data_IF_974032751847
#
_entry.id   IF_974032751847
#
_cell.length_a   1.000
_cell.length_b   1.000
_cell.length_c   1.000
_cell.angle_alpha   90.00
_cell.angle_beta   90.00
_cell.angle_gamma   90.00
#
_symmetry.space_group_name_H-M   'P 1'
#
loop_
_entity.id
_entity.type
_entity.pdbx_description
1 polymer ?
#
# COMPACT_ATOMS: atom_id res chain seq x y z
N UNK A 1 -69.97 -1.56 -1.61
CA UNK A 1 -69.00 -2.62 -1.33
C UNK A 1 -67.77 -1.47 -1.54
N UNK A 2 -67.02 -0.82 -1.03
CA UNK A 2 -66.22 -0.18 -1.10
C UNK A 2 -64.73 -0.91 -0.26
N UNK A 3 -63.64 -1.27 -2.04
CA UNK A 3 -62.46 -1.34 -1.68
C UNK A 3 -61.34 -0.64 -1.17
N UNK A 4 -61.18 -0.85 0.22
CA UNK A 4 -59.59 -0.53 0.44
C UNK A 4 -58.47 -0.81 -0.18
N UNK A 5 -57.82 -0.03 -1.19
CA UNK A 5 -56.11 -0.33 -1.50
C UNK A 5 -55.13 0.02 -0.57
N UNK A 6 -54.86 -1.13 -0.16
CA UNK A 6 -53.70 -1.11 1.02
C UNK A 6 -52.18 -0.56 0.19
N UNK A 7 -51.82 0.33 0.66
CA UNK A 7 -50.57 0.95 -0.06
C UNK A 7 -49.76 0.27 0.46
N UNK A 8 -48.61 -0.50 0.07
CA UNK A 8 -47.26 -1.21 0.51
C UNK A 8 -46.51 -0.41 -0.03
N UNK A 9 -45.87 0.73 0.74
CA UNK A 9 -44.82 1.87 0.97
C UNK A 9 -43.22 0.16 0.96
N UNK A 10 -42.81 0.14 -0.17
CA UNK A 10 -41.60 -0.52 -0.33
C UNK A 10 -40.34 0.32 -0.04
N UNK A 11 -39.96 -0.08 1.26
CA UNK A 11 -38.94 0.73 1.75
C UNK A 11 -37.35 -0.08 0.91
N UNK A 12 -36.97 0.89 0.08
CA UNK A 12 -35.83 0.15 -0.76
C UNK A 12 -34.37 0.53 0.16
N UNK A 13 -34.14 -0.49 1.03
CA UNK A 13 -32.94 -0.19 1.47
C UNK A 13 -32.14 -0.14 0.35
N UNK A 14 -31.19 0.69 0.43
CA UNK A 14 -29.97 0.86 -0.43
C UNK A 14 -28.92 0.49 0.37
N UNK A 15 -28.53 -1.01 0.14
CA UNK A 15 -27.20 -1.61 0.30
C UNK A 15 -25.76 -1.08 -0.10
N UNK A 16 -25.67 0.26 0.56
CA UNK A 16 -24.24 0.69 0.10
C UNK A 16 -22.88 -0.25 0.20
N UNK A 17 -23.26 -1.24 -0.80
CA UNK A 17 -21.84 -1.96 -0.93
C UNK A 17 -20.56 -1.02 -0.93
N UNK A 18 -20.23 -1.18 0.45
CA UNK A 18 -18.81 -0.17 0.62
C UNK A 18 -17.51 -1.39 -0.12
N UNK A 19 -16.99 -0.73 -1.20
CA UNK A 19 -16.06 -1.34 -1.60
C UNK A 19 -15.16 -1.22 -0.79
N UNK A 20 -14.79 -2.85 -0.48
CA UNK A 20 -13.43 -2.65 0.59
C UNK A 20 -12.08 -2.08 -0.09
N UNK A 21 -12.54 -0.64 1.51
CA UNK A 21 -11.29 -0.14 1.27
C UNK A 21 -9.87 -1.20 1.60
N UNK A 22 -9.26 -1.33 0.60
CA UNK A 22 -8.03 -1.58 0.64
C UNK A 22 -6.65 -1.22 2.08
N UNK A 23 -6.73 -2.23 2.38
CA UNK A 23 -5.92 -1.76 3.88
C UNK A 23 -4.75 -1.70 3.45
N UNK A 24 -3.96 -0.06 3.73
CA UNK A 24 -3.00 0.03 2.84
C UNK A 24 -2.05 -0.59 4.02
N UNK A 25 -0.99 -0.68 3.22
CA UNK A 25 0.02 -1.87 3.73
C UNK A 25 1.41 -0.90 4.09
N UNK A 26 1.68 -0.12 5.39
CA UNK A 26 3.05 0.79 5.91
C UNK A 26 4.06 -0.02 6.40
N UNK A 27 3.58 -1.54 6.04
CA UNK A 27 5.28 -2.07 6.46
C UNK A 27 6.53 -1.77 5.48
N UNK A 28 7.05 -1.31 6.48
CA UNK A 28 8.62 -0.78 5.69
C UNK A 28 9.53 0.53 6.97
N UNK A 29 11.02 0.40 6.53
CA UNK A 29 11.89 1.95 6.98
C UNK A 29 11.10 3.09 7.15
N UNK A 30 10.88 3.62 7.99
CA UNK A 30 10.72 5.37 7.74
C UNK A 30 11.52 6.38 9.05
N UNK A 31 12.05 6.99 8.11
CA UNK A 31 12.89 7.80 8.44
C UNK A 31 12.80 9.36 7.97
N UNK A 32 13.50 10.48 8.75
CA UNK A 32 13.43 11.48 8.39
C UNK A 32 14.07 12.29 7.68
N UNK A 33 14.90 11.45 6.70
CA UNK A 33 15.70 11.92 5.66
C UNK A 33 16.78 12.07 6.35
N UNK A 34 17.52 12.17 5.44
CA UNK A 34 19.11 12.82 5.68
C UNK A 34 20.12 13.51 7.28
N UNK A 35 18.92 14.50 7.21
CA UNK A 35 19.28 15.34 8.55
C UNK A 35 18.73 14.54 9.57
N UNK A 36 17.94 13.44 9.53
CA UNK A 36 17.94 12.25 11.09
C UNK A 36 18.74 10.93 10.83
N UNK A 37 19.99 11.03 10.05
CA UNK A 37 20.27 9.91 9.89
C UNK A 37 21.02 9.13 11.18
N UNK A 38 20.59 8.04 11.20
CA UNK A 38 21.42 6.81 12.60
C UNK A 38 19.31 6.69 13.77
N UNK A 39 18.64 8.13 13.03
CA UNK A 39 17.15 7.89 13.97
C UNK A 39 16.02 7.06 12.62
N UNK A 40 15.41 6.33 13.12
CA UNK A 40 14.15 5.97 12.36
C UNK A 40 13.06 5.29 13.02
N UNK A 41 11.84 4.87 12.11
CA UNK A 41 11.35 3.89 12.46
C UNK A 41 11.15 2.54 12.02
N UNK A 42 10.85 1.48 12.54
CA UNK A 42 10.46 0.02 11.90
C UNK A 42 9.40 0.12 11.72
N UNK A 43 8.29 -0.20 11.31
CA UNK A 43 6.51 -0.49 10.62
C UNK A 43 6.61 -2.51 10.06
N UNK A 44 5.96 -3.13 11.36
CA UNK A 44 5.23 -3.87 11.11
C UNK A 44 3.72 -4.27 10.87
N UNK A 45 3.24 -4.36 9.88
CA UNK A 45 1.79 -4.62 9.87
C UNK A 45 1.17 -6.05 9.59
N UNK A 46 0.17 -6.49 10.43
CA UNK A 46 -0.93 -7.77 10.01
C UNK A 46 -1.85 -7.39 10.37
N UNK A 47 -2.66 -7.46 9.42
CA UNK A 47 -4.01 -7.13 9.45
C UNK A 47 -4.43 -5.52 9.57
N UNK A 48 -5.48 -5.16 10.70
CA UNK A 48 -5.58 -3.98 11.33
C UNK A 48 -4.37 -3.54 12.41
N UNK A 49 -3.49 -4.17 12.72
CA UNK A 49 -2.19 -4.12 14.22
C UNK A 49 -1.16 -3.56 13.32
N UNK A 50 -0.32 -2.92 14.14
CA UNK A 50 1.00 -1.84 13.45
C UNK A 50 1.08 -2.12 14.79
N UNK A 51 2.69 -2.47 14.85
CA UNK A 51 3.95 -2.63 15.63
C UNK A 51 4.85 -1.60 15.12
N UNK A 52 5.14 -0.98 16.24
CA UNK A 52 6.20 0.08 15.99
C UNK A 52 7.40 -0.16 16.92
N UNK A 53 8.48 0.12 16.16
CA UNK A 53 10.03 -0.10 16.64
C UNK A 53 10.32 1.30 16.42
N UNK A 54 10.79 2.32 17.14
CA UNK A 54 11.44 3.39 17.40
C UNK A 54 13.01 3.44 17.54
N UNK A 55 14.09 3.90 16.84
CA UNK A 55 15.42 3.61 16.91
C UNK A 55 16.07 4.93 17.45
N UNK A 56 16.06 5.46 18.46
CA UNK A 56 16.92 6.81 18.46
C UNK A 56 17.81 7.21 19.74
N UNK A 57 18.46 7.68 20.58
CA UNK A 57 19.54 7.62 21.28
C UNK A 57 18.69 8.17 22.69
N UNK A 58 19.24 7.78 23.96
CA UNK A 58 18.60 8.24 25.52
C UNK A 58 19.30 9.67 25.83
N UNK A 59 19.16 9.73 26.72
CA UNK A 59 19.66 11.35 27.23
C UNK A 59 21.58 11.43 27.16
N UNK A 60 22.10 10.15 27.30
CA UNK A 60 23.24 10.35 27.27
C UNK A 60 23.95 10.28 25.66
N UNK A 61 23.24 10.00 24.95
CA UNK A 61 23.47 10.15 23.38
C UNK A 61 23.59 8.28 22.94
N UNK A 62 23.30 7.26 24.39
CA UNK A 62 23.32 5.99 23.31
C UNK A 62 22.30 4.95 22.57
N UNK A 63 22.63 4.71 21.50
CA UNK A 63 21.39 3.94 21.07
C UNK A 63 20.04 3.45 21.78
N UNK A 64 18.99 3.56 21.69
CA UNK A 64 17.92 3.22 22.16
C UNK A 64 16.99 3.24 21.17
N UNK A 65 16.63 1.63 21.49
CA UNK A 65 14.94 1.51 20.71
C UNK A 65 13.79 1.47 21.86
N UNK A 66 12.63 1.85 21.80
CA UNK A 66 11.33 1.55 21.83
C UNK A 66 10.38 1.46 21.14
N UNK A 67 9.38 0.36 22.12
CA UNK A 67 8.49 -0.18 21.02
C UNK A 67 6.79 0.32 21.32
N UNK A 68 5.95 0.46 20.31
CA UNK A 68 4.80 0.00 20.87
C UNK A 68 3.91 -0.29 19.67
N UNK A 69 2.60 -1.04 20.01
CA UNK A 69 1.81 -1.62 19.10
C UNK A 69 0.55 -1.11 19.26
N UNK A 70 -0.56 -1.32 18.28
CA UNK A 70 -1.88 -0.84 18.46
C UNK A 70 -2.68 -1.21 17.40
N UNK A 71 -4.39 -0.67 17.17
CA UNK A 71 -4.95 -1.30 15.74
C UNK A 71 -4.70 0.35 15.17
N UNK A 72 -5.01 0.06 14.13
CA UNK A 72 -5.04 1.59 12.95
C UNK A 72 -6.49 2.04 13.75
N UNK A 73 -6.75 3.07 13.61
CA UNK A 73 -8.16 3.59 13.42
C UNK A 73 -9.32 3.68 12.51
N UNK A 74 -10.16 3.66 12.40
CA UNK A 74 -11.17 3.23 11.51
C UNK A 74 -11.39 3.73 10.07
N UNK A 75 -10.51 4.97 9.69
CA UNK A 75 -9.92 5.54 8.87
C UNK A 75 -8.77 4.71 8.40
N UNK A 76 -7.80 3.78 8.85
CA UNK A 76 -7.34 2.51 8.81
C UNK A 76 -5.57 3.51 8.45
N UNK A 77 -5.39 4.72 9.17
CA UNK A 77 -4.00 5.82 9.65
C UNK A 77 -3.37 6.12 10.28
N UNK A 78 -4.20 6.05 11.79
CA UNK A 78 -3.87 6.03 12.78
C UNK A 78 -3.64 5.50 13.61
N UNK A 79 -2.04 4.62 14.46
CA UNK A 79 -1.62 4.36 15.63
C UNK A 79 -1.39 4.70 16.55
N UNK A 80 -1.82 4.40 18.24
CA UNK A 80 -1.59 5.31 18.97
C UNK A 80 -0.61 4.17 20.25
N UNK A 81 -0.26 4.10 20.91
CA UNK A 81 0.15 3.00 21.80
C UNK A 81 1.06 3.66 23.28
N UNK A 82 1.18 2.48 24.22
CA UNK A 82 1.95 3.39 25.41
C UNK A 82 3.62 2.65 24.87
N UNK A 83 4.59 3.46 24.75
CA UNK A 83 6.08 3.29 24.37
C UNK A 83 6.47 2.60 25.43
N UNK A 84 7.01 1.87 25.35
CA UNK A 84 7.93 0.33 26.38
C UNK A 84 9.42 0.64 25.63
N UNK A 85 10.25 0.58 26.57
CA UNK A 85 11.82 0.02 26.66
C UNK A 85 11.80 -1.25 27.51
N UNK A 86 12.32 -1.95 27.22
CA UNK A 86 13.29 -3.46 27.35
C UNK A 86 14.45 -3.52 28.04
N UNK A 87 15.05 -3.83 28.81
CA UNK A 87 16.29 -4.65 29.11
C UNK A 87 15.66 -6.08 29.22
N UNK A 88 17.49 -6.77 29.54
CA UNK A 88 17.15 -8.28 29.74
C UNK A 88 18.71 -9.11 29.74
N UNK A 89 18.83 -10.11 29.94
CA UNK A 89 19.72 -10.32 29.77
C UNK A 89 21.27 -9.49 28.98
N UNK A 90 22.42 -9.54 29.10
CA UNK A 90 23.59 -8.96 28.54
C UNK A 90 23.93 -10.42 27.40
N UNK A 91 24.25 -9.92 25.89
CA UNK A 91 24.31 -10.25 24.97
C UNK A 91 25.50 -11.48 25.55
N UNK A 92 25.62 -12.84 25.43
CA UNK A 92 26.98 -13.86 24.93
C UNK A 92 26.47 -14.78 26.87
N UNK A 93 25.24 -14.48 27.60
CA UNK A 93 24.99 -15.00 28.27
C UNK A 93 23.70 -15.40 28.43
N UNK A 94 23.35 -17.09 29.08
CA UNK A 94 22.53 -17.70 28.98
C UNK A 94 20.91 -16.66 29.03
N UNK A 95 20.23 -17.16 27.78
CA UNK A 95 19.02 -16.12 27.98
C UNK A 95 18.16 -16.69 28.77
N UNK A 96 17.56 -15.77 29.66
CA UNK A 96 16.48 -15.67 31.36
C UNK A 96 15.58 -15.16 30.85
N UNK A 97 13.81 -15.46 30.49
CA UNK A 97 12.92 -14.23 30.08
C UNK A 97 12.71 -14.21 31.70
N UNK A 98 12.76 -14.28 32.51
CA UNK A 98 12.72 -14.08 33.66
C UNK A 98 13.25 -12.74 34.11
N UNK A 99 14.24 -12.44 33.49
CA UNK A 99 15.00 -11.28 33.29
C UNK A 99 15.07 -9.87 32.53
N UNK A 100 13.72 -10.10 31.85
CA UNK A 100 13.14 -9.12 30.93
C UNK A 100 12.58 -8.17 31.65
N UNK A 101 12.59 -6.68 31.87
CA UNK A 101 11.72 -5.59 32.16
C UNK A 101 11.46 -4.66 30.60
N UNK A 102 10.25 -4.73 31.11
CA UNK A 102 9.31 -4.12 30.14
C UNK A 102 9.07 -2.75 31.09
N UNK A 103 9.68 -1.54 30.76
CA UNK A 103 9.11 -0.41 31.28
C UNK A 103 7.91 0.77 30.55
N UNK A 104 7.57 1.32 30.78
CA UNK A 104 6.26 2.04 30.10
C UNK A 104 7.19 3.29 30.09
N UNK A 105 7.61 4.37 29.28
CA UNK A 105 8.30 5.46 28.91
C UNK A 105 7.98 6.57 28.44
N UNK A 106 6.62 6.17 27.96
CA UNK A 106 5.61 7.26 27.43
C UNK A 106 4.59 6.78 26.52
N UNK A 107 4.33 7.75 25.29
CA UNK A 107 3.67 7.19 24.38
C UNK A 107 4.22 8.14 22.89
N UNK A 108 3.57 7.22 22.23
CA UNK A 108 3.45 7.97 20.94
C UNK A 108 1.93 7.45 19.70
N UNK A 109 2.12 8.56 18.81
CA UNK A 109 1.12 8.15 17.72
C UNK A 109 1.69 7.94 16.42
N UNK A 110 1.71 7.39 15.58
CA UNK A 110 2.11 7.34 14.55
C UNK A 110 0.88 7.66 13.37
N UNK A 111 1.06 8.63 12.52
CA UNK A 111 0.04 9.11 11.55
C UNK A 111 0.58 9.18 9.90
N UNK A 112 -0.12 8.29 9.13
CA UNK A 112 0.11 7.91 8.11
C UNK A 112 -0.83 9.12 7.02
N UNK A 113 0.15 9.86 6.80
CA UNK A 113 -0.86 10.99 5.41
C UNK A 113 -1.38 10.45 4.09
N UNK A 114 -0.27 9.35 3.76
CA UNK A 114 -0.14 8.60 2.49
C UNK A 114 0.56 7.42 2.68
N UNK A 115 0.61 6.88 1.75
CA UNK A 115 1.45 5.30 1.50
C UNK A 115 2.91 5.87 1.61
N UNK A 116 3.58 7.12 1.43
CA UNK A 116 5.00 7.72 1.22
C UNK A 116 5.03 8.70 2.45
N UNK A 117 4.30 9.33 3.27
CA UNK A 117 4.35 10.16 4.42
C UNK A 117 3.80 9.83 5.56
N UNK A 118 4.24 10.10 6.81
CA UNK A 118 3.67 9.69 8.27
C UNK A 118 4.71 10.31 8.73
N UNK A 119 3.75 11.23 9.89
CA UNK A 119 4.28 11.91 11.13
C UNK A 119 4.48 11.08 12.74
N UNK A 120 5.50 10.75 12.92
CA UNK A 120 5.54 10.35 14.33
C UNK A 120 5.60 11.08 15.61
N UNK A 121 4.30 11.26 16.36
CA UNK A 121 4.22 11.99 17.35
C UNK A 121 4.56 11.20 18.68
N UNK A 122 5.63 11.63 19.31
CA UNK A 122 6.09 10.85 20.72
C UNK A 122 6.44 11.75 21.95
N UNK A 123 5.80 11.14 23.37
CA UNK A 123 6.55 11.67 24.33
C UNK A 123 7.34 10.38 25.15
N UNK A 124 8.40 11.41 25.49
CA UNK A 124 9.33 9.97 26.59
C UNK A 124 10.16 10.62 27.74
N UNK A 125 9.60 10.37 29.12
CA UNK A 125 10.14 10.89 30.09
C UNK A 125 10.11 12.26 30.42
N UNK A 126 8.79 13.28 29.85
CA UNK A 126 8.47 14.41 30.13
C UNK A 126 9.04 15.43 28.90
N UNK A 127 10.13 14.50 27.89
CA UNK A 127 10.18 15.30 26.73
C UNK A 127 9.16 14.55 25.24
N UNK A 128 8.81 15.79 24.66
CA UNK A 128 7.75 15.56 23.86
C UNK A 128 8.53 16.06 22.43
N UNK A 129 8.34 15.32 21.12
CA UNK A 129 8.41 15.61 19.98
C UNK A 129 7.96 15.35 18.69
N UNK A 130 8.04 15.54 17.55
CA UNK A 130 7.65 15.02 16.54
C UNK A 130 8.48 15.16 15.52
N UNK A 131 8.18 13.83 14.44
CA UNK A 131 9.15 13.37 13.55
C UNK A 131 8.32 13.53 11.89
N UNK A 132 8.70 14.13 11.08
CA UNK A 132 8.36 14.11 9.87
C UNK A 132 9.16 13.17 8.92
N UNK A 133 7.93 11.54 8.44
CA UNK A 133 9.03 10.53 8.04
C UNK A 133 8.15 10.16 6.85
N UNK A 134 9.33 9.68 5.69
CA UNK A 134 9.54 9.34 4.62
C UNK A 134 9.14 7.41 4.81
N UNK A 135 9.24 6.76 3.72
CA UNK A 135 9.51 5.36 3.74
C UNK A 135 10.91 5.57 3.40
N UNK A 136 11.90 4.61 3.78
CA UNK A 136 13.43 4.59 3.41
C UNK A 136 13.35 3.90 2.18
N UNK A 137 13.82 4.44 1.11
CA UNK A 137 14.56 3.14 -0.01
C UNK A 137 15.99 2.62 -0.23
N UNK A 138 16.32 1.61 0.77
CA UNK A 138 17.72 1.41 0.64
C UNK A 138 18.08 0.03 -0.37
N UNK A 139 16.93 -0.70 -1.50
CA UNK A 139 16.83 -1.60 -2.29
C UNK A 139 16.48 -0.59 -3.55
N UNK A 140 17.15 -1.40 -4.72
CA UNK A 140 16.82 -0.91 -6.03
C UNK A 140 15.88 -1.71 -6.79
N UNK A 141 15.02 -1.33 -7.67
CA UNK A 141 14.71 -2.47 -8.88
C UNK A 141 14.27 -3.20 -8.75
N UNK A 142 13.61 -3.81 -7.25
CA UNK A 142 13.05 -5.76 -6.89
C UNK A 142 12.03 -5.95 -8.76
N UNK A 143 11.26 -4.63 -8.88
CA UNK A 143 10.15 -5.08 -9.87
C UNK A 143 10.32 -5.05 -11.35
N UNK A 144 11.68 -4.71 -11.70
CA UNK A 144 12.74 -5.73 -12.82
C UNK A 144 12.34 -7.02 -12.99
N UNK A 145 12.12 -6.98 -14.30
CA UNK A 145 12.28 -8.45 -14.86
C UNK A 145 10.96 -9.37 -14.88
N UNK A 146 10.37 -10.91 -15.23
CA UNK A 146 9.41 -11.35 -16.16
C UNK A 146 8.60 -11.72 -14.90
N UNK A 147 7.63 -11.82 -14.93
CA UNK A 147 6.22 -12.31 -13.55
C UNK A 147 5.32 -13.22 -14.26
N UNK A 148 4.60 -14.08 -14.15
CA UNK A 148 3.62 -14.72 -14.11
C UNK A 148 2.76 -14.63 -12.72
N UNK A 149 1.69 -14.44 -12.91
CA UNK A 149 0.03 -14.34 -12.00
C UNK A 149 -0.85 -14.49 -12.60
N UNK A 150 -1.77 -13.81 -11.68
CA UNK A 150 -3.26 -13.17 -12.54
C UNK A 150 -3.82 -11.56 -12.03
N UNK A 151 -4.69 -11.16 -12.63
CA UNK A 151 -5.53 -10.04 -12.33
C UNK A 151 -6.53 -10.40 -12.08
N UNK A 152 -7.29 -9.63 -11.30
CA UNK A 152 -8.74 -9.59 -10.69
C UNK A 152 -9.22 -7.93 -10.91
N UNK A 153 -10.34 -7.47 -11.48
CA UNK A 153 -10.58 -6.16 -11.69
C UNK A 153 -12.05 -6.02 -12.38
N UNK A 154 -12.73 -4.59 -12.50
CA UNK A 154 -13.38 -4.14 -13.83
C UNK A 154 -13.10 -3.47 -14.80
N UNK A 155 -13.58 -3.62 -15.92
CA UNK A 155 -13.44 -2.27 -17.52
C UNK A 155 -15.13 -1.71 -17.46
N UNK A 156 -15.05 -0.91 -17.23
CA UNK A 156 -16.52 -0.03 -17.21
C UNK A 156 -16.09 1.09 -18.69
N UNK A 157 -17.41 1.10 -19.35
CA UNK A 157 -17.17 2.12 -20.21
C UNK A 157 -18.16 3.10 -20.63
N UNK A 158 -17.83 4.34 -20.10
CA UNK A 158 -18.89 5.55 -20.40
C UNK A 158 -19.52 5.89 -21.70
N UNK A 159 -20.31 5.49 -22.62
CA UNK A 159 -21.23 6.38 -24.06
C UNK A 159 -19.92 5.71 -25.17
N UNK A 160 -19.92 5.06 -25.75
CA UNK A 160 -20.45 5.64 -27.28
C UNK A 160 -20.73 4.29 -28.38
N UNK A 161 -22.01 4.45 -28.12
CA UNK A 161 -22.71 3.75 -29.15
C UNK A 161 -23.12 2.27 -28.94
N UNK A 162 -22.57 1.64 -27.47
CA UNK A 162 -23.49 0.45 -27.11
C UNK A 162 -24.39 0.90 -26.53
N UNK A 163 -25.72 -0.03 -26.48
CA UNK A 163 -26.72 0.37 -25.81
C UNK A 163 -27.21 -1.16 -25.68
N UNK A 164 -27.20 -1.64 -24.46
CA UNK A 164 -27.01 -1.40 -22.86
C UNK A 164 -25.69 -1.93 -22.81
N UNK A 165 -24.46 -1.47 -22.75
CA UNK A 165 -23.24 -1.99 -22.39
C UNK A 165 -23.41 -2.14 -20.52
N UNK A 166 -23.32 -3.47 -20.06
CA UNK A 166 -22.95 -3.82 -18.23
C UNK A 166 -22.11 -2.74 -18.18
N UNK A 167 -22.56 -1.66 -17.11
CA UNK A 167 -21.55 -0.87 -16.42
C UNK A 167 -20.69 -1.37 -15.97
N UNK A 168 -20.02 -2.60 -15.98
CA UNK A 168 -19.01 -3.11 -15.04
C UNK A 168 -18.95 -4.12 -15.72
N UNK A 169 -17.44 -4.61 -16.22
CA UNK A 169 -17.48 -5.99 -16.69
C UNK A 169 -16.50 -6.73 -16.07
N UNK A 170 -16.54 -7.76 -15.19
CA UNK A 170 -16.00 -7.91 -14.40
C UNK A 170 -14.30 -8.25 -15.12
N UNK A 171 -13.27 -8.73 -14.97
CA UNK A 171 -11.76 -8.88 -15.92
C UNK A 171 -10.75 -9.72 -14.80
N UNK A 172 -10.72 -11.29 -14.86
CA UNK A 172 -10.06 -11.94 -14.38
C UNK A 172 -9.19 -12.72 -15.79
N UNK A 173 -7.77 -12.53 -15.56
CA UNK A 173 -7.19 -13.02 -16.66
C UNK A 173 -5.70 -13.53 -15.66
N UNK A 174 -5.09 -14.71 -16.37
CA UNK A 174 -3.85 -15.55 -16.28
C UNK A 174 -3.28 -14.14 -17.10
N UNK A 175 -2.02 -14.26 -16.69
CA UNK A 175 -1.07 -12.87 -17.62
C UNK A 175 0.44 -13.36 -17.02
N UNK A 176 0.90 -12.43 -17.80
CA UNK A 176 2.66 -12.46 -17.20
C UNK A 176 2.81 -10.78 -17.60
N UNK A 177 3.94 -10.06 -17.03
CA UNK A 177 4.15 -9.28 -16.91
C UNK A 177 6.00 -8.78 -17.09
N UNK A 178 6.02 -8.18 -18.11
CA UNK A 178 7.80 -8.06 -18.22
C UNK A 178 7.98 -6.71 -18.12
N UNK A 179 9.31 -6.17 -17.29
CA UNK A 179 9.34 -4.52 -16.63
C UNK A 179 10.86 -4.51 -16.94
N UNK A 180 11.17 -3.35 -17.50
CA UNK A 180 12.02 -2.25 -17.52
C UNK A 180 12.38 -1.10 -17.12
N UNK A 181 13.71 -1.45 -17.00
CA UNK A 181 14.14 0.61 -16.50
C UNK A 181 15.15 1.64 -16.80
N UNK A 182 15.24 2.00 -17.29
CA UNK A 182 15.91 3.19 -18.29
C UNK A 182 15.95 4.53 -18.20
N UNK A 183 16.89 5.57 -17.79
CA UNK A 183 16.94 6.60 -17.44
C UNK A 183 15.43 7.22 -16.36
N UNK A 184 15.01 6.55 -15.34
CA UNK A 184 13.82 7.07 -14.51
C UNK A 184 12.91 6.78 -15.13
N UNK A 185 12.51 6.03 -16.39
CA UNK A 185 11.58 5.31 -16.93
C UNK A 185 11.40 4.11 -16.52
N UNK A 186 10.12 3.26 -16.55
CA UNK A 186 9.79 1.96 -16.33
C UNK A 186 9.01 1.98 -17.92
N UNK A 187 9.26 0.56 -18.20
CA UNK A 187 8.07 0.44 -19.59
C UNK A 187 8.16 -1.67 -19.26
N UNK A 188 7.09 -1.62 -20.32
CA UNK A 188 6.78 -2.98 -20.19
C UNK A 188 5.89 -3.53 -21.09
N UNK A 189 5.68 -5.47 -20.80
CA UNK A 189 4.54 -5.19 -21.52
C UNK A 189 3.71 -6.59 -20.44
N UNK A 190 2.45 -6.26 -20.72
CA UNK A 190 1.37 -7.06 -19.90
C UNK A 190 0.84 -8.07 -20.88
N UNK A 191 0.87 -9.53 -20.91
CA UNK A 191 0.05 -9.74 -21.66
C UNK A 191 -1.02 -10.84 -20.72
N UNK A 192 -2.40 -10.74 -21.54
CA UNK A 192 -3.45 -11.26 -20.50
C UNK A 192 -3.94 -12.48 -21.45
N UNK A 193 -5.05 -13.34 -21.16
CA UNK A 193 -5.57 -14.40 -21.84
C UNK A 193 -6.10 -13.89 -23.56
N UNK A 194 -6.86 -12.79 -23.79
CA UNK A 194 -6.87 -12.34 -24.75
C UNK A 194 -6.33 -11.08 -24.93
N UNK A 195 -5.13 -10.64 -24.59
CA UNK A 195 -4.74 -9.23 -25.40
C UNK A 195 -3.33 -9.12 -24.85
N UNK A 196 -2.76 -8.24 -25.42
CA UNK A 196 -1.22 -7.74 -24.79
C UNK A 196 -1.46 -6.36 -24.78
N UNK A 197 -1.03 -5.66 -24.04
CA UNK A 197 -0.43 -4.16 -23.88
C UNK A 197 0.91 -4.24 -23.76
N UNK A 198 1.01 -3.11 -24.18
CA UNK A 198 2.71 -2.00 -23.74
C UNK A 198 2.57 -0.71 -23.23
N UNK A 199 3.11 -0.80 -22.59
CA UNK A 199 3.35 0.45 -21.52
C UNK A 199 4.87 1.07 -21.22
N UNK A 200 4.65 2.44 -21.02
CA UNK A 200 5.74 3.37 -20.54
C UNK A 200 5.41 4.50 -19.87
N UNK A 201 6.45 4.72 -18.86
CA UNK A 201 6.30 6.10 -17.34
C UNK A 201 6.98 6.16 -16.78
N UNK A 202 6.85 7.22 -15.73
CA UNK A 202 7.96 7.86 -15.42
C UNK A 202 7.31 6.97 -14.22
N UNK A 203 8.95 6.82 -13.25
CA UNK A 203 8.11 5.94 -11.93
C UNK A 203 9.19 6.61 -10.77
N UNK A 204 8.61 6.57 -9.42
CA UNK A 204 8.90 6.80 -8.07
C UNK A 204 8.76 5.79 -7.36
N UNK A 205 9.72 5.43 -6.77
CA UNK A 205 10.37 4.58 -6.11
C UNK A 205 10.24 5.23 -4.04
N UNK A 206 9.56 4.61 -3.37
CA UNK A 206 9.50 4.56 -1.91
C UNK A 206 9.36 3.48 -1.46
N UNK A 207 10.35 2.59 -0.16
CA UNK A 207 10.94 1.74 0.02
C UNK A 207 10.40 0.72 -0.87
N UNK A 208 9.27 -0.20 -0.43
CA UNK A 208 9.28 -1.08 -1.04
C UNK A 208 7.99 -0.67 -2.53
N UNK A 209 7.07 0.29 -2.12
CA UNK A 209 6.33 0.63 -2.81
C UNK A 209 6.80 1.32 -4.18
N UNK A 210 6.45 0.71 -5.61
CA UNK A 210 6.75 1.84 -7.09
C UNK A 210 5.37 2.41 -7.25
N UNK A 211 5.82 3.42 -7.80
CA UNK A 211 4.49 3.89 -8.87
C UNK A 211 4.84 4.47 -9.71
N UNK A 212 3.67 4.37 -10.99
CA UNK A 212 4.57 4.42 -12.64
C UNK A 212 3.50 4.94 -12.62
N UNK A 213 2.97 6.64 -13.91
CA UNK A 213 2.71 7.02 -14.21
C UNK A 213 2.85 7.19 -15.51
N UNK A 214 1.81 7.06 -16.60
CA UNK A 214 2.41 7.13 -17.92
C UNK A 214 1.50 6.80 -18.96
N UNK A 215 1.82 5.85 -19.63
CA UNK A 215 0.44 5.22 -20.77
C UNK A 215 1.29 4.03 -21.82
N UNK A 216 -0.20 3.63 -21.55
CA UNK A 216 -0.85 1.83 -22.22
C UNK A 216 -0.67 2.61 -23.33
N UNK A 217 -0.68 1.34 -24.63
CA UNK A 217 -1.40 0.77 -25.54
C UNK A 217 -1.27 -0.68 -25.58
N UNK A 218 -3.59 -0.64 -25.52
CA UNK A 218 -3.97 -1.90 -25.80
C UNK A 218 -5.09 -2.07 -26.96
N UNK A 219 -5.63 -3.15 -27.10
CA UNK A 219 -6.32 -3.66 -27.65
C UNK A 219 -7.80 -2.65 -27.90
N UNK A 220 -8.48 -2.15 -28.79
CA UNK A 220 -9.60 -2.00 -28.22
C UNK A 220 -10.69 -2.83 -27.44
N UNK A 221 -11.36 -2.87 -25.88
CA UNK A 221 -12.10 -1.38 -26.23
C UNK A 221 -11.17 -0.26 -25.29
N UNK A 222 -9.76 -0.80 -24.73
CA UNK A 222 -9.28 0.39 -24.16
C UNK A 222 -8.48 1.12 -25.29
N UNK A 223 -7.81 0.65 -26.09
CA UNK A 223 -6.86 1.34 -26.84
C UNK A 223 -5.85 2.29 -26.20
N UNK A 224 -5.38 3.45 -26.67
CA UNK A 224 -4.26 4.34 -26.16
C UNK A 224 -4.87 4.72 -24.94
N UNK A 225 -4.36 4.63 -23.72
CA UNK A 225 -4.75 4.64 -22.26
C UNK A 225 -4.05 5.71 -21.67
N UNK A 226 -3.99 6.18 -20.69
CA UNK A 226 -3.63 6.58 -19.49
C UNK A 226 -2.91 5.26 -18.27
N UNK A 227 -2.23 5.34 -17.93
CA UNK A 227 -1.72 4.44 -16.86
C UNK A 227 -1.25 4.95 -15.55
N UNK A 228 -2.04 4.65 -14.53
CA UNK A 228 -1.62 4.71 -13.23
C UNK A 228 -1.34 3.25 -12.33
N UNK A 229 -0.32 3.09 -12.26
CA UNK A 229 0.60 1.51 -11.71
C UNK A 229 1.27 1.72 -10.37
N UNK A 230 0.13 0.93 -9.50
CA UNK A 230 1.03 1.01 -7.99
C UNK A 230 1.59 -0.27 -7.29
N UNK A 231 2.19 -0.79 -7.36
CA UNK A 231 2.97 -2.31 -6.66
C UNK A 231 4.41 -2.00 -5.86
N UNK A 232 3.95 -3.45 -4.59
CA UNK A 232 4.63 -3.66 -3.77
C UNK A 232 5.86 -4.33 -4.28
N UNK A 233 6.77 -4.28 -4.56
CA UNK A 233 7.67 -5.46 -4.55
C UNK A 233 8.08 -6.34 -3.48
N UNK A 234 7.84 -7.71 -3.45
CA UNK A 234 8.18 -8.68 -2.55
C UNK A 234 9.51 -9.62 -3.04
N UNK A 235 10.16 -10.13 -1.84
CA UNK A 235 11.44 -10.88 -2.48
C UNK A 235 11.58 -11.76 -4.12
N UNK A 236 10.07 -11.96 -4.44
CA UNK A 236 9.88 -12.59 -5.74
C UNK A 236 8.22 -13.10 -6.04
N UNK A 237 7.83 -11.76 -5.98
CA UNK A 237 6.95 -11.48 -5.93
C UNK A 237 6.67 -9.67 -6.26
N UNK A 238 5.46 -9.56 -7.03
CA UNK A 238 4.95 -7.83 -6.94
C UNK A 238 3.76 -8.40 -7.05
N UNK A 239 2.72 -7.30 -6.11
CA UNK A 239 1.29 -7.18 -5.63
C UNK A 239 0.96 -5.65 -6.08
N UNK A 240 0.05 -5.82 -6.82
CA UNK A 240 -0.45 -4.15 -6.49
C UNK A 240 -2.04 -3.94 -7.05
N UNK A 241 -2.12 -2.65 -7.92
CA UNK A 241 -3.31 -2.26 -8.42
C UNK A 241 -3.15 -1.24 -9.97
N UNK A 242 -3.42 -1.58 -10.72
CA UNK A 242 -3.66 -0.34 -11.41
C UNK A 242 -4.73 0.25 -12.15
N UNK A 243 -4.41 1.67 -12.92
CA UNK A 243 -5.54 2.24 -13.56
C UNK A 243 -5.65 2.51 -14.70
N UNK A 244 -6.21 1.90 -15.90
CA UNK A 244 -5.98 2.48 -17.22
C UNK A 244 -7.68 3.10 -17.77
N UNK A 245 -6.94 4.26 -18.29
CA UNK A 245 -8.16 5.33 -18.87
C UNK A 245 -7.73 5.98 -20.18
N UNK A 246 -8.77 5.17 -21.15
CA UNK A 246 -8.55 5.49 -22.62
C UNK A 246 -8.97 6.99 -22.78
N UNK A 247 -7.68 7.48 -23.71
CA UNK A 247 -7.82 8.40 -24.18
C UNK A 247 -9.20 8.33 -25.24
N UNK A 248 -9.69 7.74 -25.59
CA UNK A 248 -10.64 8.06 -26.99
C UNK A 248 -11.51 7.00 -26.80
N UNK A 249 -11.85 6.17 -26.14
CA UNK A 249 -12.80 5.23 -26.00
C UNK A 249 -14.14 5.55 -25.22
N UNK A 250 -13.90 6.05 -24.02
CA UNK A 250 -14.22 6.54 -22.51
C UNK A 250 -14.28 5.14 -21.88
N UNK A 251 -13.79 4.01 -21.87
CA UNK A 251 -13.27 3.24 -20.98
C UNK A 251 -12.39 3.19 -20.12
N UNK A 252 -12.52 2.52 -18.78
CA UNK A 252 -11.56 2.72 -17.87
C UNK A 252 -11.53 1.15 -17.51
N UNK A 253 -10.39 0.76 -16.86
CA UNK A 253 -10.10 -0.27 -16.33
C UNK A 253 -9.27 -0.27 -15.35
N UNK A 254 -9.67 -1.02 -13.90
CA UNK A 254 -9.05 -1.17 -12.83
C UNK A 254 -9.06 -2.56 -12.41
N UNK A 255 -7.67 -2.84 -11.98
CA UNK A 255 -7.35 -4.44 -11.37
C UNK A 255 -6.45 -4.26 -10.12
N UNK A 256 -6.22 -5.39 -9.91
CA UNK A 256 -5.59 -5.87 -8.98
C UNK A 256 -4.66 -7.07 -9.50
N UNK A 257 -3.31 -7.39 -8.69
CA UNK A 257 -2.72 -8.03 -9.45
C UNK A 257 -1.98 -8.77 -8.56
N UNK A 258 -1.45 -9.89 -8.91
CA UNK A 258 -0.21 -10.93 -7.91
C UNK A 258 0.59 -11.30 -8.87
N UNK A 259 1.40 -11.30 -9.19
CA UNK A 259 2.41 -11.88 -9.98
C UNK A 259 4.02 -12.36 -9.09
N UNK A 260 4.44 -13.73 -9.59
CA UNK A 260 6.01 -14.09 -9.43
C UNK A 260 6.48 -13.73 -10.42
N UNK A 261 7.80 -14.02 -9.68
CA UNK A 261 9.19 -13.47 -10.84
C UNK A 261 9.10 -14.81 -11.50
N UNK A 262 9.33 -14.95 -12.73
CA UNK A 262 9.49 -15.95 -13.47
C UNK A 262 11.38 -15.94 -13.11
N UNK A 263 11.59 -17.56 -13.09
CA UNK A 263 12.97 -17.91 -12.92
C UNK A 263 13.88 -18.12 -14.02
#
# INVERSE_FOLDING_TARGET
>A
MRTRYANIAAALIALAVAAPLRAANYTDWWWGGSALDGEGVNVGQQANTVFVSWFTYDEQGNGMWVVFSGPLDSMGKVVSGLLYRTTGPALGTTYDPAKVIRTSVGNATLTFADMHNATFAWSVNGKSGSLALVRQTYGGSGFVGDFDGFTDGNLRCSTMGYDPMPTDMPVHSKGSLSMSTAGGVASGTAQFDAYTCSWTGAYAQSGQMVHITGHATCPTPLGPASLDLTLFVLNRAVVGWQKMSSMTTGCMQTEQFALVRRD
#
